data_IF_246043495697
#
_entry.id   IF_246043495697
#
_cell.length_a   1.000
_cell.length_b   1.000
_cell.length_c   1.000
_cell.angle_alpha   90.00
_cell.angle_beta   90.00
_cell.angle_gamma   90.00
#
_symmetry.space_group_name_H-M   'P 1'
#
loop_
_entity.id
_entity.type
_entity.pdbx_description
1 polymer ?
#
# COMPACT_ATOMS: atom_id res chain seq x y z
N UNK A 1 -2.37 17.83 -8.86
CA UNK A 1 -2.65 16.36 -8.64
C UNK A 1 -1.91 15.79 -7.76
N UNK A 2 -2.11 14.76 -7.23
CA UNK A 2 -1.27 14.26 -5.60
C UNK A 2 -0.73 12.88 -6.63
N UNK A 3 0.52 12.52 -6.52
CA UNK A 3 1.33 11.69 -6.74
C UNK A 3 1.74 10.44 -5.66
N UNK A 4 1.80 9.42 -5.52
CA UNK A 4 1.91 8.38 -4.63
C UNK A 4 3.30 8.57 -4.32
N UNK A 5 3.99 9.26 -5.35
CA UNK A 5 5.30 8.85 -5.35
C UNK A 5 6.08 10.12 -3.86
N UNK A 6 4.88 11.54 -3.91
CA UNK A 6 5.41 12.15 -3.05
C UNK A 6 4.93 11.99 -1.30
N UNK A 7 4.67 10.71 -1.17
CA UNK A 7 4.08 10.14 0.12
C UNK A 7 5.27 9.35 0.75
N UNK A 8 5.42 8.54 1.47
CA UNK A 8 6.39 7.47 2.17
C UNK A 8 5.07 7.09 3.74
N UNK A 9 4.72 5.67 4.07
CA UNK A 9 4.86 4.99 4.52
C UNK A 9 5.75 4.98 5.60
N UNK A 10 7.15 5.48 5.74
CA UNK A 10 7.82 5.38 6.56
C UNK A 10 8.18 6.42 7.33
N UNK A 11 7.27 7.60 6.97
CA UNK A 11 7.46 8.80 7.43
C UNK A 11 6.24 8.74 8.56
N UNK A 12 6.23 9.66 9.51
CA UNK A 12 5.56 9.41 10.35
C UNK A 12 4.55 10.09 10.33
N UNK A 13 4.52 11.52 9.67
CA UNK A 13 3.39 12.84 9.57
C UNK A 13 2.86 12.00 8.73
N UNK A 14 2.70 11.24 7.39
CA UNK A 14 2.29 10.66 6.51
C UNK A 14 1.15 9.44 7.53
N UNK A 15 1.73 8.30 7.96
CA UNK A 15 1.03 7.63 9.06
C UNK A 15 0.18 7.91 9.85
N UNK A 16 0.12 9.89 10.30
CA UNK A 16 -0.68 10.24 11.20
C UNK A 16 -1.94 10.55 10.52
N UNK A 17 -1.87 11.01 8.80
CA UNK A 17 -3.08 11.46 8.50
C UNK A 17 -2.52 11.06 6.85
N UNK A 18 -2.94 10.00 6.23
CA UNK A 18 -2.23 8.51 5.40
C UNK A 18 -3.48 8.94 4.36
N UNK A 19 -4.50 9.62 4.32
CA UNK A 19 -5.60 9.71 3.99
C UNK A 19 -5.00 10.42 2.02
N UNK A 20 -4.46 11.49 1.98
CA UNK A 20 -3.88 12.36 1.03
C UNK A 20 -3.22 10.56 0.37
N UNK A 21 -1.67 10.14 0.44
CA UNK A 21 -1.26 9.19 -0.20
C UNK A 21 -2.28 7.75 -0.74
N UNK A 22 -3.28 7.49 0.04
CA UNK A 22 -4.34 6.70 -0.51
C UNK A 22 -5.15 6.97 -1.52
N UNK A 23 -5.31 8.55 -1.45
CA UNK A 23 -6.43 8.95 -2.65
C UNK A 23 -5.30 8.97 -3.56
N UNK A 24 -4.13 9.34 -3.66
CA UNK A 24 -3.16 9.87 -4.76
C UNK A 24 -2.99 7.85 -5.43
N UNK A 25 -2.72 7.07 -4.15
CA UNK A 25 -2.99 5.75 -5.39
C UNK A 25 -3.85 5.31 -5.57
N UNK A 26 -5.50 5.46 -5.28
CA UNK A 26 -6.45 5.20 -5.87
C UNK A 26 -7.07 6.03 -7.16
N UNK A 27 -6.12 6.97 -7.37
CA UNK A 27 -6.39 7.77 -8.54
C UNK A 27 -5.67 6.95 -9.69
N UNK A 28 -3.83 7.23 -9.24
CA UNK A 28 -3.16 6.87 -10.42
C UNK A 28 -2.29 5.74 -10.28
N UNK A 29 -2.47 4.68 -9.21
CA UNK A 29 -1.40 3.90 -9.17
C UNK A 29 -1.89 2.95 -7.66
N UNK A 30 -2.85 2.30 -7.95
CA UNK A 30 -3.81 1.46 -6.89
C UNK A 30 -2.77 0.22 -5.98
N UNK A 31 -2.12 0.03 -6.92
CA UNK A 31 -0.72 -1.19 -6.36
C UNK A 31 0.36 -0.36 -6.42
N UNK A 32 0.87 -0.02 -5.45
CA UNK A 32 2.30 0.87 -5.37
C UNK A 32 3.25 0.68 -4.44
N UNK A 33 4.42 0.33 -5.18
CA UNK A 33 5.29 -0.73 -4.58
C UNK A 33 6.13 0.95 -3.90
N UNK A 34 6.59 0.62 -2.62
CA UNK A 34 7.34 1.33 -1.80
C UNK A 34 8.80 1.58 -2.13
N UNK A 35 9.72 2.53 -2.64
CA UNK A 35 10.81 2.31 -3.18
C UNK A 35 11.98 2.11 -1.85
N UNK A 36 11.21 2.41 -0.38
CA UNK A 36 12.45 1.94 0.65
C UNK A 36 12.67 0.96 1.29
N UNK A 37 11.05 0.25 1.24
CA UNK A 37 10.74 -1.06 1.87
C UNK A 37 10.70 -1.90 0.60
N UNK A 38 10.61 -1.78 -0.59
CA UNK A 38 10.60 -3.09 -1.79
C UNK A 38 8.77 -3.44 -1.36
N UNK A 39 8.25 -2.93 -0.21
CA UNK A 39 7.07 -3.14 -0.33
C UNK A 39 5.74 -3.10 -1.29
N UNK A 40 4.51 -3.97 -1.63
CA UNK A 40 3.54 -3.19 -2.69
C UNK A 40 2.65 -3.40 -1.60
N UNK A 41 2.00 -1.44 -1.42
CA UNK A 41 0.49 -1.26 -0.59
C UNK A 41 -0.61 -1.51 -1.98
N UNK A 42 -1.42 -1.92 -1.47
CA UNK A 42 -2.56 -2.02 -2.27
C UNK A 42 -3.59 -1.23 -1.44
N UNK A 43 -4.03 -0.72 -2.55
CA UNK A 43 -5.49 0.78 -1.73
C UNK A 43 -7.11 0.36 -2.66
N UNK A 44 -7.56 -0.33 -3.38
CA UNK A 44 -8.41 -0.46 -3.88
C UNK A 44 -9.37 -1.71 -2.94
N UNK A 45 -10.68 -1.53 -2.79
CA UNK A 45 -11.09 -2.18 -1.79
C UNK A 45 -11.20 -4.12 -2.56
N UNK A 46 -11.35 -3.84 -3.58
CA UNK A 46 -11.75 -5.29 -4.52
C UNK A 46 -10.35 -6.11 -4.19
N UNK A 47 -9.20 -5.41 -4.67
CA UNK A 47 -7.65 -5.69 -4.63
C UNK A 47 -7.45 -6.25 -3.50
N UNK A 48 -7.82 -5.69 -2.01
CA UNK A 48 -7.50 -5.92 -0.66
C UNK A 48 -8.34 -7.09 -0.89
N UNK A 49 -9.33 -7.38 -1.07
CA UNK A 49 -10.44 -8.32 -0.86
C UNK A 49 -9.89 -9.23 -1.50
N UNK A 50 -9.23 -9.40 -2.58
CA UNK A 50 -8.70 -10.54 -3.36
C UNK A 50 -7.54 -10.99 -2.70
N UNK A 51 -6.69 -10.44 -2.34
CA UNK A 51 -5.85 -10.93 -1.46
C UNK A 51 -5.87 -11.51 0.00
N UNK A 52 -6.85 -10.60 0.48
CA UNK A 52 -7.20 -11.34 2.08
C UNK A 52 -8.22 -12.60 1.67
N UNK A 53 -8.44 -12.93 0.58
CA UNK A 53 -9.47 -13.94 0.46
C UNK A 53 -8.28 -15.68 -0.07
N UNK A 54 -7.07 -15.15 -0.44
CA UNK A 54 -6.20 -16.34 -0.92
C UNK A 54 -5.15 -16.46 -0.21
N UNK A 55 -5.47 -16.91 1.08
CA UNK A 55 -4.12 -16.88 1.94
C UNK A 55 -3.30 -18.12 1.12
N UNK A 56 -3.25 -18.71 0.23
CA UNK A 56 -2.64 -19.57 -0.69
C UNK A 56 -1.59 -18.66 -1.68
N UNK A 57 -2.31 -17.81 -2.00
CA UNK A 57 -1.15 -16.71 -2.83
C UNK A 57 -0.55 -15.76 -1.75
N UNK A 58 -1.15 -14.88 -1.27
CA UNK A 58 -0.94 -14.02 -0.35
C UNK A 58 -0.91 -14.68 1.38
N UNK A 59 0.46 -15.12 1.69
CA UNK A 59 0.59 -15.52 2.48
C UNK A 59 0.70 -14.37 3.79
N UNK A 60 -0.10 -14.74 5.50
CA UNK A 60 0.15 -13.61 6.14
C UNK A 60 1.34 -14.43 6.94
N UNK A 61 2.11 -15.43 6.69
CA UNK A 61 3.65 -15.51 7.30
C UNK A 61 4.21 -14.85 6.82
N UNK A 62 5.06 -13.35 7.87
CA UNK A 62 5.81 -12.86 7.55
C UNK A 62 7.46 -13.50 7.86
N UNK A 63 8.22 -13.80 6.45
CA UNK A 63 9.44 -14.32 6.20
C UNK A 63 10.55 -14.28 7.14
N UNK A 64 10.19 -13.00 7.83
CA UNK A 64 11.48 -12.01 8.54
C UNK A 64 11.33 -12.54 10.21
N UNK A 65 11.54 -13.86 10.25
CA UNK A 65 11.27 -14.15 11.95
C UNK A 65 12.03 -15.44 12.05
#
# INVERSE_FOLDING_TARGET
>A
MLNPDDYSLIDEDVQKCPFDFYKAMRSECPVYEMPETGFYIVSKYDDCMTALRDPMVFSSKMGFR
#
